data_IF_298035358664
#
_entry.id   IF_298035358664
#
_cell.length_a   1.000
_cell.length_b   1.000
_cell.length_c   1.000
_cell.angle_alpha   90.00
_cell.angle_beta   90.00
_cell.angle_gamma   90.00
#
_symmetry.space_group_name_H-M   'P 1'
#
loop_
_entity.id
_entity.type
_entity.pdbx_description
1 polymer ?
#
# COMPACT_ATOMS: atom_id res chain seq x y z
N UNK A 1 13.36 -44.55 -63.59
CA UNK A 1 14.76 -45.29 -63.91
C UNK A 1 14.81 -45.38 -62.12
N UNK A 2 14.46 -46.68 -61.35
CA UNK A 2 15.45 -48.04 -61.68
C UNK A 2 16.63 -47.41 -60.81
N UNK A 3 17.11 -48.11 -59.32
CA UNK A 3 17.45 -48.95 -59.12
C UNK A 3 17.63 -49.04 -57.84
N UNK A 4 17.16 -49.63 -56.36
CA UNK A 4 17.53 -50.86 -56.03
C UNK A 4 18.57 -50.28 -54.41
N UNK A 5 17.64 -50.52 -53.52
CA UNK A 5 17.92 -51.89 -52.68
C UNK A 5 18.92 -52.49 -51.72
N UNK A 6 18.35 -52.09 -50.42
CA UNK A 6 18.49 -53.60 -49.43
C UNK A 6 19.88 -53.93 -48.84
N UNK A 7 19.93 -54.39 -47.52
CA UNK A 7 19.41 -55.19 -46.49
C UNK A 7 19.91 -55.25 -45.15
N UNK A 8 19.04 -55.21 -44.55
CA UNK A 8 19.47 -56.31 -43.32
C UNK A 8 20.52 -55.70 -41.82
N UNK A 9 20.28 -55.80 -40.75
CA UNK A 9 20.42 -57.25 -39.74
C UNK A 9 19.63 -56.46 -38.31
N UNK A 10 18.72 -57.31 -37.94
CA UNK A 10 18.14 -56.85 -36.33
C UNK A 10 19.59 -57.55 -35.26
N UNK A 11 20.01 -56.76 -34.59
CA UNK A 11 20.24 -57.55 -32.97
C UNK A 11 19.42 -56.79 -32.21
N UNK A 12 18.71 -57.08 -31.15
CA UNK A 12 18.10 -57.74 -29.85
C UNK A 12 18.73 -58.01 -28.85
N UNK A 13 19.43 -58.12 -28.11
CA UNK A 13 19.62 -58.73 -26.55
C UNK A 13 20.46 -57.56 -25.12
N UNK A 14 19.49 -57.49 -24.36
CA UNK A 14 19.92 -57.37 -23.29
C UNK A 14 20.91 -57.15 -22.36
N UNK A 15 21.33 -56.59 -21.23
CA UNK A 15 21.70 -56.82 -20.11
C UNK A 15 22.56 -55.72 -19.60
N UNK A 16 22.59 -54.71 -17.92
CA UNK A 16 23.37 -54.25 -17.49
C UNK A 16 23.52 -53.51 -17.19
N UNK A 17 22.31 -53.09 -15.80
CA UNK A 17 22.39 -51.75 -15.17
C UNK A 17 23.54 -51.68 -14.54
N UNK A 18 24.49 -50.41 -14.50
CA UNK A 18 25.49 -50.52 -13.43
C UNK A 18 24.85 -48.78 -13.04
N UNK A 19 24.34 -49.10 -11.99
CA UNK A 19 23.98 -47.64 -10.99
C UNK A 19 25.46 -47.81 -10.08
N UNK A 20 26.32 -46.60 -10.54
CA UNK A 20 27.62 -45.71 -9.67
C UNK A 20 26.69 -44.27 -8.56
N UNK A 21 26.20 -44.79 -7.71
CA UNK A 21 25.50 -44.00 -7.13
C UNK A 21 26.53 -43.40 -6.49
N UNK A 22 26.67 -41.74 -7.37
CA UNK A 22 27.26 -40.59 -6.75
C UNK A 22 26.37 -39.64 -5.45
N UNK A 23 27.05 -40.49 -4.40
CA UNK A 23 26.97 -39.97 -2.68
C UNK A 23 27.15 -38.21 -3.26
N UNK A 24 26.57 -37.38 -3.44
CA UNK A 24 26.20 -36.02 -3.30
C UNK A 24 25.61 -35.73 -1.69
N UNK A 25 26.18 -34.76 -0.90
CA UNK A 25 24.98 -34.47 0.16
C UNK A 25 24.62 -33.55 0.18
N UNK A 26 23.46 -33.77 -0.31
CA UNK A 26 22.11 -32.93 0.15
C UNK A 26 22.26 -32.28 1.26
N UNK A 27 22.95 -30.88 1.19
CA UNK A 27 22.50 -30.38 2.48
C UNK A 27 20.35 -30.00 2.19
N UNK A 28 20.25 -31.02 3.05
CA UNK A 28 18.49 -30.97 3.64
C UNK A 28 18.74 -29.73 4.57
N UNK A 29 18.08 -28.78 3.66
CA UNK A 29 17.48 -27.99 4.45
C UNK A 29 16.02 -28.55 5.23
N UNK A 30 16.05 -28.57 6.53
CA UNK A 30 15.56 -29.34 7.50
C UNK A 30 14.00 -28.29 7.53
N UNK A 31 13.18 -28.76 6.69
CA UNK A 31 12.01 -28.31 6.79
C UNK A 31 11.46 -28.65 7.93
N UNK A 32 11.23 -27.89 9.33
CA UNK A 32 10.44 -28.49 10.31
C UNK A 32 9.42 -28.75 10.38
N UNK A 33 9.04 -30.48 10.21
CA UNK A 33 8.21 -30.60 10.17
C UNK A 33 7.34 -30.78 11.22
N UNK A 34 6.35 -29.89 11.44
CA UNK A 34 5.35 -29.45 12.49
C UNK A 34 5.02 -31.36 13.11
N UNK A 35 4.89 -31.06 13.96
CA UNK A 35 4.36 -32.38 15.09
C UNK A 35 3.36 -32.73 14.39
N UNK A 36 2.75 -34.19 13.30
CA UNK A 36 1.45 -34.51 13.21
C UNK A 36 0.64 -34.76 14.00
N UNK A 37 -0.21 -33.97 14.29
CA UNK A 37 -0.99 -34.13 15.67
C UNK A 37 -1.35 -33.05 16.44
N UNK A 38 -0.54 -31.60 16.61
CA UNK A 38 -1.67 -30.61 17.20
C UNK A 38 -1.49 -29.39 17.13
N UNK A 39 -1.51 -28.99 15.47
CA UNK A 39 -2.16 -27.78 14.91
C UNK A 39 -3.04 -27.69 14.08
N UNK A 40 -4.38 -26.74 14.41
CA UNK A 40 -5.08 -26.46 14.22
C UNK A 40 -5.55 -26.50 12.60
N UNK A 41 -5.93 -27.29 11.85
CA UNK A 41 -6.01 -27.15 10.16
C UNK A 41 -6.38 -25.29 9.67
N UNK A 42 -5.97 -25.29 8.65
CA UNK A 42 -6.51 -23.86 7.77
C UNK A 42 -7.63 -23.90 7.16
N UNK A 43 -8.86 -23.97 7.65
CA UNK A 43 -10.31 -24.02 7.42
C UNK A 43 -10.85 -23.02 7.25
N UNK A 44 -10.32 -21.75 8.19
CA UNK A 44 -11.02 -20.66 7.92
C UNK A 44 -11.23 -19.64 6.83
N UNK A 45 -11.86 -18.86 6.81
CA UNK A 45 -12.26 -18.23 5.74
C UNK A 45 -12.28 -16.50 5.72
N UNK A 46 -11.53 -15.88 4.59
CA UNK A 46 -11.43 -14.47 5.10
C UNK A 46 -12.70 -13.78 4.74
N UNK A 47 -13.31 -13.09 5.26
CA UNK A 47 -14.07 -11.48 4.56
C UNK A 47 -13.07 -10.63 4.22
N UNK A 48 -13.59 -10.95 2.54
CA UNK A 48 -12.85 -10.02 1.31
C UNK A 48 -13.90 -8.81 0.98
N UNK A 49 -13.32 -7.79 1.06
CA UNK A 49 -13.98 -6.30 0.13
C UNK A 49 -13.45 -5.97 -0.76
N UNK A 50 -14.06 -5.60 -1.67
CA UNK A 50 -12.95 -4.39 -2.75
C UNK A 50 -13.74 -3.13 -2.34
N UNK A 51 -12.65 -2.10 -2.51
CA UNK A 51 -13.07 -0.68 -1.98
C UNK A 51 -12.59 0.23 -2.99
N UNK A 52 -13.03 1.07 -3.27
CA UNK A 52 -12.44 2.80 -4.13
C UNK A 52 -12.83 3.92 -2.95
N UNK A 53 -11.97 4.24 -2.71
CA UNK A 53 -11.56 5.51 -1.75
C UNK A 53 -12.11 5.21 -0.55
N UNK A 54 -11.49 3.99 0.04
CA UNK A 54 -11.78 3.63 1.41
C UNK A 54 -13.00 3.01 1.69
N UNK A 55 -13.92 3.38 0.72
CA UNK A 55 -15.54 2.86 0.87
C UNK A 55 -15.61 1.29 -0.01
N UNK A 56 -17.02 0.39 0.62
CA UNK A 56 -17.27 -0.43 -0.52
C UNK A 56 -17.66 -0.08 -1.37
N UNK A 57 -16.94 -0.58 -2.69
CA UNK A 57 -17.48 -0.65 -3.95
C UNK A 57 -18.89 -1.38 -4.31
N UNK A 58 -19.58 -0.44 -4.57
CA UNK A 58 -21.47 -0.05 -4.38
C UNK A 58 -21.94 0.21 -5.64
N UNK A 59 -22.99 0.39 -6.60
CA UNK A 59 -23.91 0.69 -7.90
C UNK A 59 -23.30 2.72 -7.45
N UNK A 60 -23.76 3.13 -6.53
CA UNK A 60 -23.44 4.62 -6.29
C UNK A 60 -21.34 4.81 -5.96
N UNK A 61 -21.11 3.97 -5.94
CA UNK A 61 -19.18 3.90 -5.49
C UNK A 61 -18.74 2.97 -6.46
N UNK A 62 -19.20 2.98 -7.97
CA UNK A 62 -19.25 1.68 -8.98
C UNK A 62 -17.62 2.05 -9.00
N UNK A 63 -16.91 0.87 -9.57
CA UNK A 63 -15.34 0.66 -9.85
C UNK A 63 -15.48 0.74 -11.88
N UNK A 64 -14.35 1.90 -12.13
CA UNK A 64 -14.15 1.20 -13.63
C UNK A 64 -12.71 0.94 -13.50
N UNK A 65 -12.28 0.12 -14.98
CA UNK A 65 -10.83 -0.02 -14.92
C UNK A 65 -9.96 0.77 -14.74
N UNK A 66 -9.10 -0.06 -14.49
CA UNK A 66 -7.31 1.02 -14.15
C UNK A 66 -7.80 1.89 -13.27
N UNK A 67 -8.65 2.46 -12.34
CA UNK A 67 -8.97 3.21 -11.22
C UNK A 67 -8.36 2.50 -10.36
N UNK A 68 -7.67 2.97 -9.03
CA UNK A 68 -6.92 2.18 -7.54
C UNK A 68 -7.86 1.93 -6.72
N UNK A 69 -8.00 0.59 -6.70
CA UNK A 69 -9.16 -0.27 -5.36
C UNK A 69 -8.03 -0.75 -4.84
N UNK A 70 -8.79 -1.04 -3.57
CA UNK A 70 -8.15 -1.82 -2.29
C UNK A 70 -8.69 -3.03 -2.36
N UNK A 71 -7.91 -4.36 -2.32
CA UNK A 71 -8.49 -5.20 -1.70
C UNK A 71 -8.33 -5.69 -0.51
N UNK A 72 -9.25 -5.46 0.59
CA UNK A 72 -9.57 -5.61 2.03
C UNK A 72 -9.61 -7.09 2.19
N UNK A 73 -9.05 -8.04 3.58
CA UNK A 73 -9.80 -8.72 4.30
C UNK A 73 -9.71 -8.57 5.78
N UNK A 74 -10.21 -9.21 6.27
CA UNK A 74 -10.09 -9.96 7.51
C UNK A 74 -10.30 -11.54 7.97
N UNK A 75 -9.54 -11.60 9.09
CA UNK A 75 -9.63 -13.19 9.26
C UNK A 75 -9.81 -13.43 10.49
N UNK A 76 -10.10 -14.12 11.33
CA UNK A 76 -10.53 -14.76 12.52
C UNK A 76 -9.73 -16.25 12.73
N UNK A 77 -9.03 -16.12 12.90
CA UNK A 77 -8.35 -17.60 13.62
C UNK A 77 -8.83 -18.84 14.35
N UNK A 78 -9.38 -19.54 14.71
CA UNK A 78 -8.80 -21.00 15.60
C UNK A 78 -8.08 -20.55 16.17
N UNK A 79 -8.13 -21.12 17.80
CA UNK A 79 -6.95 -21.32 18.09
C UNK A 79 -6.26 -22.87 17.75
N UNK A 80 -4.73 -22.45 18.17
CA UNK A 80 -4.03 -23.81 18.09
C UNK A 80 -3.18 -24.00 16.43
N UNK A 81 -3.40 -23.12 16.16
CA UNK A 81 -2.49 -22.81 14.79
C UNK A 81 -0.87 -22.85 15.63
N UNK A 82 -0.15 -23.41 14.11
CA UNK A 82 1.61 -23.18 14.68
C UNK A 82 2.07 -22.22 13.33
N UNK A 83 2.74 -21.94 14.16
CA UNK A 83 4.08 -20.77 12.86
C UNK A 83 4.14 -21.77 11.63
N UNK A 84 4.18 -20.76 10.83
CA UNK A 84 4.65 -21.78 9.21
C UNK A 84 3.13 -22.42 8.18
N UNK A 85 1.84 -22.21 9.36
CA UNK A 85 0.84 -22.40 8.75
C UNK A 85 0.31 -21.01 7.78
N UNK A 86 0.15 -21.32 6.63
CA UNK A 86 -0.83 -20.39 5.53
C UNK A 86 -1.56 -20.41 5.31
N UNK A 87 -2.35 -19.42 4.62
CA UNK A 87 -4.16 -18.93 4.27
C UNK A 87 -3.25 -18.52 2.72
N UNK A 88 -3.83 -19.40 1.89
CA UNK A 88 -3.56 -18.71 0.31
C UNK A 88 -4.83 -18.15 -0.80
N UNK A 89 -4.93 -16.93 -0.73
CA UNK A 89 -5.93 -16.65 -1.63
C UNK A 89 -6.00 -16.45 -2.70
N UNK A 90 -6.20 -17.15 -3.76
CA UNK A 90 -6.41 -17.24 -5.13
C UNK A 90 -7.44 -16.13 -5.37
N UNK A 91 -6.43 -14.95 -6.37
CA UNK A 91 -7.03 -13.76 -6.79
C UNK A 91 -7.70 -13.92 -8.35
N UNK A 92 -9.13 -13.34 -8.71
CA UNK A 92 -9.41 -13.25 -9.80
C UNK A 92 -8.91 -12.08 -10.85
N UNK A 93 -8.45 -13.00 -12.05
CA UNK A 93 -8.25 -12.80 -13.70
C UNK A 93 -8.67 -10.96 -13.63
N UNK A 94 -9.77 -10.40 -13.18
CA UNK A 94 -9.97 -9.01 -13.53
C UNK A 94 -9.16 -8.41 -12.55
N UNK A 95 -8.82 -8.55 -11.63
CA UNK A 95 -8.11 -7.75 -10.58
C UNK A 95 -6.20 -8.07 -10.99
N UNK A 96 -5.75 -6.68 -10.72
CA UNK A 96 -4.10 -6.97 -11.45
C UNK A 96 -3.50 -6.11 -9.94
N UNK A 97 -2.58 -6.93 -9.45
CA UNK A 97 -1.56 -6.60 -8.44
C UNK A 97 -0.21 -6.01 -8.89
N UNK A 98 0.38 -5.48 -8.04
CA UNK A 98 1.95 -5.63 -8.02
C UNK A 98 2.09 -5.93 -7.30
N UNK A 99 3.47 -7.52 -8.12
CA UNK A 99 4.12 -8.68 -7.19
C UNK A 99 5.25 -8.33 -6.41
N UNK A 100 5.35 -8.97 -5.18
CA UNK A 100 6.70 -8.91 -4.94
C UNK A 100 7.28 -8.24 -3.44
N UNK A 101 6.46 -8.06 -2.92
CA UNK A 101 6.60 -7.65 -1.69
C UNK A 101 5.49 -8.32 -0.56
N UNK A 102 6.18 -8.51 0.90
CA UNK A 102 5.66 -9.37 2.07
C UNK A 102 6.04 -7.68 3.08
N UNK A 103 4.01 -7.96 3.51
CA UNK A 103 3.88 -7.32 4.54
C UNK A 103 3.69 -7.58 5.83
N UNK A 104 4.40 -7.26 7.03
CA UNK A 104 4.04 -7.87 8.26
C UNK A 104 2.64 -7.22 8.72
N UNK A 105 2.08 -8.31 9.51
CA UNK A 105 0.56 -7.77 9.49
C UNK A 105 0.90 -7.56 11.77
N UNK A 106 0.96 -6.48 12.02
CA UNK A 106 1.57 -6.23 13.10
C UNK A 106 0.69 -5.97 13.93
N UNK A 107 0.91 -6.37 15.54
CA UNK A 107 -0.15 -5.91 16.68
C UNK A 107 0.47 -4.54 16.96
N UNK A 108 -0.74 -4.47 18.31
CA UNK A 108 -0.37 -2.66 18.44
C UNK A 108 0.94 -2.72 18.93
N UNK A 109 1.40 -3.86 19.90
CA UNK A 109 2.80 -3.85 20.72
C UNK A 109 3.79 -3.90 19.96
N UNK A 110 3.21 -4.34 18.01
CA UNK A 110 4.51 -3.74 17.79
C UNK A 110 4.93 -5.56 17.60
N UNK A 111 4.30 -6.57 17.98
CA UNK A 111 4.16 -8.02 17.36
C UNK A 111 4.21 -8.62 16.21
N UNK A 112 4.68 -8.93 15.31
CA UNK A 112 4.21 -10.12 13.67
C UNK A 112 3.75 -11.33 13.92
N UNK A 113 2.03 -11.34 13.88
CA UNK A 113 1.19 -12.79 14.06
C UNK A 113 1.55 -13.15 12.92
N UNK A 114 1.48 -12.22 11.26
CA UNK A 114 1.56 -12.84 10.23
C UNK A 114 2.30 -11.94 9.22
N UNK A 115 2.56 -12.84 8.37
CA UNK A 115 3.33 -11.74 7.23
C UNK A 115 2.03 -11.98 6.24
N UNK A 116 2.21 -10.93 4.68
CA UNK A 116 1.34 -11.28 3.79
C UNK A 116 2.32 -10.74 2.70
N UNK A 117 2.02 -12.20 1.15
CA UNK A 117 2.68 -11.47 0.20
C UNK A 117 2.25 -11.69 -1.10
N UNK A 118 1.79 -10.96 -1.81
CA UNK A 118 1.52 -11.04 -3.13
C UNK A 118 2.46 -11.73 -4.23
N UNK A 119 2.43 -13.03 -4.68
CA UNK A 119 2.74 -13.63 -5.55
C UNK A 119 1.76 -13.65 -7.08
N UNK A 120 2.52 -12.98 -7.58
CA UNK A 120 2.27 -13.30 -9.18
C UNK A 120 2.62 -14.22 -9.55
N UNK A 121 1.77 -14.91 -10.95
CA UNK A 121 2.17 -15.83 -11.66
C UNK A 121 2.37 -15.43 -13.05
N UNK A 122 3.77 -15.93 -13.53
CA UNK A 122 3.82 -16.06 -14.78
C UNK A 122 3.46 -17.51 -15.72
N UNK A 123 3.00 -18.28 -15.36
CA UNK A 123 2.62 -19.33 -15.93
C UNK A 123 1.05 -19.21 -16.44
N UNK A 124 0.22 -18.29 -16.01
CA UNK A 124 -0.83 -18.03 -16.60
C UNK A 124 -2.16 -18.73 -15.52
N UNK A 125 -1.54 -19.07 -14.21
CA UNK A 125 -1.97 -19.67 -12.98
C UNK A 125 -2.62 -18.16 -12.37
N UNK A 126 -3.95 -18.14 -11.75
CA UNK A 126 -4.04 -17.02 -10.86
C UNK A 126 -3.16 -16.35 -9.80
N UNK A 127 -2.95 -15.09 -9.54
CA UNK A 127 -2.13 -14.38 -8.40
C UNK A 127 -2.66 -15.45 -7.21
N UNK A 128 -1.62 -14.78 -6.48
CA UNK A 128 -2.33 -15.69 -5.04
C UNK A 128 -1.99 -14.52 -4.14
N UNK A 129 -2.62 -14.42 -2.66
CA UNK A 129 -1.97 -13.76 -1.68
C UNK A 129 -1.69 -14.56 -0.43
N UNK A 130 -0.80 -14.80 -0.21
CA UNK A 130 0.11 -15.72 0.56
C UNK A 130 -0.17 -14.68 2.14
N UNK A 131 -0.81 -15.60 2.86
CA UNK A 131 -0.71 -15.49 4.33
C UNK A 131 0.24 -16.20 5.25
N UNK A 132 1.20 -16.34 5.99
CA UNK A 132 1.99 -16.90 6.74
C UNK A 132 2.10 -16.82 7.72
N UNK A 133 1.73 -17.48 9.03
CA UNK A 133 1.74 -16.69 10.37
C UNK A 133 2.87 -17.25 11.18
N UNK A 134 3.45 -16.52 11.72
CA UNK A 134 4.36 -16.32 12.99
C UNK A 134 4.10 -17.30 14.18
N UNK A 135 5.12 -17.67 14.96
CA UNK A 135 5.11 -18.03 16.07
C UNK A 135 4.44 -17.17 16.80
N UNK A 136 3.89 -16.13 16.79
CA UNK A 136 2.93 -15.29 17.82
C UNK A 136 1.63 -16.18 17.92
N UNK A 137 0.94 -17.01 16.98
CA UNK A 137 -0.25 -17.63 16.65
C UNK A 137 0.03 -19.07 17.84
N UNK A 138 0.61 -19.31 18.08
CA UNK A 138 1.04 -20.61 19.48
C UNK A 138 1.19 -20.11 20.89
N UNK A 139 1.08 -18.86 21.14
CA UNK A 139 0.91 -17.63 22.23
C UNK A 139 0.02 -17.57 22.58
N UNK A 140 -0.94 -16.93 21.55
CA UNK A 140 -2.10 -15.95 21.67
C UNK A 140 -3.35 -16.88 21.27
N UNK A 141 -4.16 -16.18 22.00
CA UNK A 141 -5.88 -16.94 21.33
C UNK A 141 -6.62 -15.58 21.07
N UNK A 142 -7.58 -15.95 20.60
CA UNK A 142 -8.52 -14.95 19.77
C UNK A 142 -7.73 -14.29 18.29
N UNK A 143 -6.75 -15.07 17.56
CA UNK A 143 -5.81 -14.39 17.23
C UNK A 143 -7.07 -13.84 15.76
N UNK A 144 -7.12 -12.40 15.65
CA UNK A 144 -7.84 -11.66 14.27
C UNK A 144 -6.50 -11.31 13.42
N UNK A 145 -6.77 -10.99 12.08
CA UNK A 145 -5.71 -10.73 11.34
C UNK A 145 -6.44 -9.70 9.90
N UNK A 146 -5.97 -8.62 9.85
CA UNK A 146 -6.50 -7.32 8.72
C UNK A 146 -5.70 -6.94 7.54
N UNK A 147 -5.92 -7.55 6.40
CA UNK A 147 -4.70 -7.07 5.08
C UNK A 147 -5.67 -6.18 4.42
N UNK A 148 -4.55 -5.46 3.70
CA UNK A 148 -4.71 -4.42 2.76
C UNK A 148 -4.23 -4.57 1.33
N UNK A 149 -4.48 -4.86 0.32
CA UNK A 149 -3.15 -4.47 -1.14
C UNK A 149 -4.17 -3.66 -1.71
N UNK A 150 -3.15 -2.69 -2.42
CA UNK A 150 -3.76 -2.15 -3.82
C UNK A 150 -3.34 -2.76 -5.09
N UNK A 151 -4.83 -2.80 -6.08
CA UNK A 151 -5.28 -3.30 -6.68
C UNK A 151 -5.90 -2.71 -8.03
N UNK A 152 -6.44 -2.98 -8.76
CA UNK A 152 -6.75 -2.37 -10.29
C UNK A 152 -7.74 -3.44 -10.80
N UNK A 153 -9.13 -3.31 -11.36
CA UNK A 153 -9.89 -3.85 -12.35
C UNK A 153 -9.24 -3.78 -13.72
N UNK A 154 -8.95 -4.80 -14.16
CA UNK A 154 -8.82 -4.98 -15.80
C UNK A 154 -9.58 -4.40 -16.94
N UNK A 155 -8.87 -4.46 -17.87
CA UNK A 155 -10.14 -4.06 -18.68
C UNK A 155 -10.82 -5.20 -19.47
N UNK A 156 -10.81 -6.21 -19.17
CA UNK A 156 -11.33 -7.28 -19.31
C UNK A 156 -12.93 -7.37 -18.74
N UNK A 157 -13.04 -6.64 -17.70
CA UNK A 157 -14.57 -6.74 -17.35
C UNK A 157 -15.64 -5.70 -18.16
N UNK A 158 -16.54 -5.70 -18.15
CA UNK A 158 -17.74 -5.36 -18.93
C UNK A 158 -18.00 -3.93 -18.21
N UNK A 159 -18.87 -2.79 -19.31
CA UNK A 159 -19.46 -1.84 -18.60
C UNK A 159 -20.59 -1.57 -18.38
N UNK A 160 -20.97 -1.33 -17.03
CA UNK A 160 -22.47 -1.19 -16.91
C UNK A 160 -22.87 -2.80 -16.45
N UNK A 161 -22.16 -3.32 -16.14
CA UNK A 161 -22.46 -4.93 -15.65
C UNK A 161 -22.39 -4.85 -13.99
N UNK A 162 -22.48 -5.96 -13.35
CA UNK A 162 -21.50 -6.24 -11.60
C UNK A 162 -21.08 -7.64 -12.78
N UNK A 163 -19.82 -7.45 -11.95
CA UNK A 163 -18.90 -8.68 -12.00
C UNK A 163 -18.79 -9.20 -10.94
N UNK A 164 -19.03 -10.87 -11.06
CA UNK A 164 -18.33 -11.36 -9.77
C UNK A 164 -17.46 -12.24 -9.73
N UNK A 165 -16.65 -11.28 -8.60
CA UNK A 165 -15.30 -11.71 -8.57
C UNK A 165 -14.90 -12.79 -7.70
N UNK A 166 -14.25 -13.71 -7.82
CA UNK A 166 -14.38 -15.01 -7.47
C UNK A 166 -12.96 -15.27 -6.73
N UNK A 167 -12.60 -15.54 -5.33
CA UNK A 167 -11.78 -15.98 -4.50
C UNK A 167 -11.72 -17.19 -4.00
N UNK A 168 -10.73 -17.88 -3.84
CA UNK A 168 -10.52 -19.03 -3.11
C UNK A 168 -9.57 -19.31 -2.00
N UNK A 169 -9.78 -19.48 -0.95
CA UNK A 169 -9.40 -19.55 0.31
C UNK A 169 -8.95 -20.96 0.70
N UNK A 170 -7.85 -21.79 0.31
CA UNK A 170 -7.71 -23.09 0.77
C UNK A 170 -8.87 -23.97 0.11
N UNK A 171 -9.29 -23.66 -1.16
CA UNK A 171 -10.54 -24.69 -1.64
C UNK A 171 -11.61 -24.05 -1.42
N UNK A 172 -11.72 -23.25 -0.53
CA UNK A 172 -13.24 -22.60 -0.17
C UNK A 172 -13.35 -21.32 -0.70
N UNK A 173 -14.77 -21.03 -1.27
CA UNK A 173 -14.58 -20.15 -2.65
C UNK A 173 -15.45 -18.94 -1.79
N UNK A 174 -15.04 -17.43 -1.78
CA UNK A 174 -15.76 -16.22 -1.24
C UNK A 174 -16.14 -15.62 -2.72
N UNK A 175 -17.06 -14.89 -2.52
CA UNK A 175 -17.58 -13.78 -4.06
C UNK A 175 -17.51 -12.55 -3.58
N UNK A 176 -17.06 -11.61 -4.21
CA UNK A 176 -17.69 -10.33 -4.09
C UNK A 176 -17.93 -9.67 -5.44
N UNK A 177 -19.48 -9.15 -5.40
CA UNK A 177 -19.92 -8.37 -6.33
C UNK A 177 -19.53 -6.76 -6.47
N UNK A 178 -18.78 -6.79 -7.63
CA UNK A 178 -18.45 -5.27 -8.02
C UNK A 178 -18.95 -4.77 -9.25
N UNK A 179 -19.95 -4.04 -9.03
CA UNK A 179 -20.81 -2.48 -9.91
C UNK A 179 -19.63 -2.30 -10.67
N UNK A 180 -20.12 -2.02 -12.11
CA UNK A 180 -18.67 -1.81 -12.79
C UNK A 180 -19.60 -0.43 -13.83
N UNK A 181 -18.45 0.74 -13.67
CA UNK A 181 -19.24 1.78 -13.89
C UNK A 181 -18.93 1.96 -15.62
N UNK A 182 -19.33 3.54 -16.17
CA UNK A 182 -18.45 3.68 -17.58
C UNK A 182 -17.28 4.11 -17.68
N UNK A 183 -16.86 4.02 -18.27
CA UNK A 183 -15.43 5.40 -18.32
C UNK A 183 -15.89 6.90 -18.88
N UNK A 184 -15.45 7.58 -18.16
CA UNK A 184 -16.10 8.80 -18.78
C UNK A 184 -15.40 9.99 -19.15
N UNK A 185 -16.07 10.48 -20.32
CA UNK A 185 -15.42 11.35 -21.28
C UNK A 185 -15.35 10.44 -22.59
N UNK A 186 -14.23 10.87 -23.26
CA UNK A 186 -14.12 10.36 -24.96
C UNK A 186 -13.34 9.30 -25.04
N UNK A 187 -13.54 7.87 -24.34
CA UNK A 187 -12.77 7.07 -24.03
C UNK A 187 -12.50 6.11 -25.39
N UNK A 188 -13.60 6.01 -26.36
CA UNK A 188 -13.47 5.31 -27.75
C UNK A 188 -12.69 6.05 -28.90
N UNK A 189 -12.74 7.36 -28.63
CA UNK A 189 -12.49 8.50 -29.69
C UNK A 189 -10.62 8.20 -29.87
N UNK A 190 -10.13 9.21 -30.86
CA UNK A 190 -8.78 8.88 -30.79
C UNK A 190 -8.55 10.35 -29.98
N UNK A 191 -7.20 10.14 -28.98
CA UNK A 191 -7.12 10.98 -28.51
C UNK A 191 -6.55 12.46 -29.04
N UNK A 192 -6.86 13.52 -28.91
CA UNK A 192 -6.55 15.08 -29.10
C UNK A 192 -5.87 15.83 -28.21
N UNK A 193 -5.13 15.45 -27.28
CA UNK A 193 -4.59 15.78 -26.29
C UNK A 193 -3.30 15.07 -25.37
N UNK A 194 -2.48 15.52 -25.03
CA UNK A 194 -1.19 14.82 -24.16
C UNK A 194 -1.68 14.16 -23.11
N UNK A 195 -1.15 13.33 -22.67
CA UNK A 195 -1.76 12.48 -21.30
C UNK A 195 -0.26 11.96 -20.83
N UNK A 196 -0.15 12.30 -19.37
CA UNK A 196 0.68 11.55 -18.90
C UNK A 196 0.59 10.68 -17.86
N UNK A 197 0.61 9.55 -17.42
CA UNK A 197 0.81 8.79 -16.81
C UNK A 197 2.09 7.64 -15.88
N UNK A 198 1.72 7.22 -14.74
CA UNK A 198 3.23 6.70 -14.18
C UNK A 198 2.48 5.90 -13.57
N UNK A 199 3.67 4.51 -13.22
CA UNK A 199 3.22 3.74 -12.18
C UNK A 199 4.85 2.97 -11.59
N UNK A 200 4.64 3.25 -10.48
CA UNK A 200 5.74 2.57 -9.54
C UNK A 200 5.23 1.04 -8.66
N UNK A 201 5.95 0.72 -9.13
CA UNK A 201 5.38 -1.08 -8.02
C UNK A 201 6.10 -1.27 -6.69
N UNK A 202 5.96 -2.15 -5.99
CA UNK A 202 6.64 -1.90 -4.85
C UNK A 202 8.05 -2.10 -5.00
N UNK A 203 8.96 -1.13 -3.78
CA UNK A 203 10.25 -1.29 -3.70
C UNK A 203 10.95 -2.97 -3.95
N UNK A 204 12.17 -2.84 -4.34
CA UNK A 204 13.10 -3.85 -3.82
C UNK A 204 13.56 -3.99 -2.56
N UNK A 205 14.47 -5.44 -2.53
CA UNK A 205 15.47 -4.86 -1.33
C UNK A 205 16.11 -3.87 -0.41
N UNK A 206 16.65 -3.12 -1.77
CA UNK A 206 17.39 -1.42 -1.42
C UNK A 206 16.22 -0.51 -0.93
N UNK A 207 15.03 -0.88 -1.37
CA UNK A 207 13.98 0.48 -1.17
C UNK A 207 13.73 1.32 -2.54
N UNK A 208 14.44 0.39 -3.86
CA UNK A 208 14.27 1.21 -5.29
C UNK A 208 12.90 1.01 -6.00
N UNK A 209 12.49 1.24 -6.34
CA UNK A 209 11.13 0.66 -7.14
C UNK A 209 11.14 0.99 -8.24
N UNK A 210 11.18 -0.07 -9.73
CA UNK A 210 11.73 0.22 -10.76
C UNK A 210 10.02 0.38 -11.53
N UNK A 211 10.11 1.81 -11.96
CA UNK A 211 8.94 2.01 -12.78
C UNK A 211 8.93 2.57 -14.08
N UNK A 212 7.94 3.58 -14.50
CA UNK A 212 8.08 4.05 -15.59
C UNK A 212 6.73 4.94 -15.51
N UNK A 213 7.33 6.31 -16.33
CA UNK A 213 6.00 7.49 -16.71
C UNK A 213 5.88 7.02 -18.18
N UNK A 214 4.27 7.25 -18.75
CA UNK A 214 4.26 7.04 -20.13
C UNK A 214 3.81 8.36 -20.67
N UNK A 215 4.36 8.98 -21.90
CA UNK A 215 3.52 10.30 -22.45
C UNK A 215 2.76 9.89 -23.42
N UNK A 216 1.44 10.12 -23.59
CA UNK A 216 0.96 9.92 -24.24
C UNK A 216 0.10 10.89 -25.25
N UNK A 217 0.80 10.84 -26.74
CA UNK A 217 0.34 12.06 -27.69
C UNK A 217 -1.01 11.91 -28.19
N UNK A 218 -1.38 13.05 -29.21
CA UNK A 218 -2.57 13.64 -29.48
C UNK A 218 -2.17 12.54 -30.85
N UNK A 219 -3.13 12.32 -31.65
CA UNK A 219 -3.37 11.61 -32.63
C UNK A 219 -2.68 13.00 -33.76
N UNK A 220 -2.51 11.91 -34.65
CA UNK A 220 -1.24 12.77 -35.73
C UNK A 220 -2.66 12.80 -36.73
N UNK A 221 -3.48 13.96 -37.10
CA UNK A 221 -4.54 13.91 -37.99
C UNK A 221 -4.06 14.04 -39.42
N UNK A 222 -4.61 13.99 -40.34
CA UNK A 222 -4.16 14.10 -41.90
C UNK A 222 -3.29 15.76 -42.53
N UNK A 223 -4.32 16.55 -41.35
CA UNK A 223 -3.94 18.06 -41.50
C UNK A 223 -2.45 17.66 -41.08
N UNK A 224 -2.45 17.39 -40.06
CA UNK A 224 -0.88 17.81 -38.94
C UNK A 224 0.14 17.15 -40.32
N UNK A 225 -0.27 15.63 -40.61
CA UNK A 225 1.10 14.68 -41.57
C UNK A 225 1.44 15.92 -42.39
N UNK A 226 0.52 17.12 -43.13
CA UNK A 226 0.22 17.50 -44.43
C UNK A 226 1.10 16.65 -45.31
N UNK A 227 -0.20 15.49 -45.49
CA UNK A 227 0.33 14.35 -46.57
C UNK A 227 1.64 13.29 -46.66
N UNK A 228 2.39 13.37 -45.86
CA UNK A 228 3.10 12.57 -45.21
C UNK A 228 2.42 11.49 -44.43
N UNK A 229 3.28 10.08 -45.04
CA UNK A 229 2.87 8.90 -43.89
C UNK A 229 2.68 9.19 -42.55
N UNK A 230 3.63 9.52 -42.06
CA UNK A 230 4.35 9.79 -40.54
C UNK A 230 4.67 10.71 -40.27
N UNK A 231 5.12 11.47 -38.72
CA UNK A 231 5.46 12.74 -38.72
C UNK A 231 5.89 12.16 -37.63
N UNK A 232 7.43 12.85 -37.49
CA UNK A 232 8.54 13.00 -36.07
C UNK A 232 8.15 14.05 -35.28
N UNK A 233 7.86 13.80 -34.32
CA UNK A 233 7.12 14.28 -33.03
C UNK A 233 8.39 14.31 -31.66
N UNK A 234 8.28 15.92 -31.40
CA UNK A 234 9.76 16.14 -30.05
C UNK A 234 8.56 15.88 -28.93
N UNK A 235 9.55 14.98 -27.53
CA UNK A 235 8.80 15.14 -26.21
C UNK A 235 9.90 15.26 -25.28
N UNK A 236 9.66 15.86 -24.50
CA UNK A 236 10.24 15.98 -23.07
C UNK A 236 9.60 15.96 -22.00
N UNK A 237 10.37 15.94 -21.18
CA UNK A 237 10.39 15.24 -19.36
C UNK A 237 10.96 15.84 -18.63
N UNK A 238 10.59 16.16 -17.59
CA UNK A 238 10.76 17.06 -16.33
C UNK A 238 10.60 16.38 -14.87
N UNK A 239 11.50 15.89 -14.01
CA UNK A 239 10.90 15.53 -13.13
C UNK A 239 10.84 16.92 -12.03
N UNK A 240 9.60 16.65 -11.15
CA UNK A 240 8.66 18.02 -10.19
C UNK A 240 9.27 17.73 -8.82
N UNK A 241 9.40 16.65 -8.75
CA UNK A 241 9.90 16.05 -7.15
C UNK A 241 10.98 15.00 -7.08
N UNK A 242 11.44 15.18 -5.74
CA UNK A 242 12.92 14.08 -5.65
C UNK A 242 12.54 12.92 -5.72
N UNK A 243 13.45 12.25 -5.20
CA UNK A 243 13.44 10.85 -5.23
C UNK A 243 12.70 9.93 -6.29
N UNK A 244 12.97 10.11 -7.81
CA UNK A 244 12.99 9.65 -8.78
C UNK A 244 13.94 9.99 -9.81
N UNK A 245 14.52 9.18 -10.88
CA UNK A 245 15.58 9.22 -11.69
C UNK A 245 15.12 8.51 -12.88
N UNK A 246 15.39 9.45 -14.66
CA UNK A 246 15.32 8.03 -15.53
C UNK A 246 16.74 7.72 -15.75
N UNK A 247 16.18 6.26 -16.17
CA UNK A 247 17.32 5.30 -16.77
C UNK A 247 17.71 5.77 -17.63
N UNK A 248 17.33 6.90 -18.58
CA UNK A 248 17.86 7.32 -20.06
C UNK A 248 17.66 6.07 -21.33
N UNK A 249 16.69 5.31 -21.11
CA UNK A 249 15.96 4.15 -21.61
C UNK A 249 14.57 5.09 -22.22
N UNK A 250 14.23 4.98 -23.21
CA UNK A 250 12.75 4.62 -24.10
C UNK A 250 12.12 4.19 -24.94
N UNK A 251 11.19 3.34 -24.95
CA UNK A 251 10.42 3.13 -25.51
C UNK A 251 9.42 2.98 -26.31
N UNK A 252 8.37 3.01 -27.74
CA UNK A 252 7.82 3.87 -27.83
C UNK A 252 6.49 2.64 -28.80
N UNK A 253 5.33 3.11 -28.60
CA UNK A 253 4.28 2.23 -29.40
C UNK A 253 3.11 3.38 -30.08
N UNK A 254 2.65 2.89 -31.46
CA UNK A 254 1.71 3.52 -31.78
C UNK A 254 0.43 3.25 -32.31
N UNK A 255 -1.28 3.44 -31.78
CA UNK A 255 -2.09 3.06 -31.64
C UNK A 255 -3.17 3.55 -32.81
N UNK A 256 -3.68 2.58 -33.41
CA UNK A 256 -5.01 2.97 -34.43
C UNK A 256 -5.93 2.88 -33.75
N UNK A 257 -6.51 3.02 -32.22
CA UNK A 257 -8.29 3.01 -31.96
C UNK A 257 -7.26 3.32 -30.95
N UNK A 258 -9.33 3.00 -29.57
CA UNK A 258 -9.29 2.61 -28.05
C UNK A 258 -10.62 1.66 -28.06
N UNK A 259 -10.49 0.73 -27.12
CA UNK A 259 -11.58 0.34 -26.49
C UNK A 259 -12.41 1.06 -25.59
N UNK A 260 -13.40 0.57 -25.20
CA UNK A 260 -14.33 1.34 -24.07
C UNK A 260 -13.93 1.66 -22.86
N UNK A 261 -12.71 1.63 -22.73
CA UNK A 261 -11.98 1.88 -21.11
C UNK A 261 -10.94 3.04 -21.40
N UNK A 262 -10.77 3.45 -22.97
CA UNK A 262 -9.49 4.31 -23.28
C UNK A 262 -8.46 3.62 -23.47
N UNK A 263 -7.84 1.94 -23.35
CA UNK A 263 -7.32 0.99 -23.72
C UNK A 263 -6.53 1.49 -24.90
N UNK A 264 -5.18 1.49 -25.68
CA UNK A 264 -4.78 1.42 -26.87
C UNK A 264 -4.68 0.17 -27.49
N UNK A 265 -4.89 0.41 -29.24
CA UNK A 265 -6.07 -1.11 -29.28
C UNK A 265 -4.91 -0.82 -30.61
N UNK A 266 -4.28 -1.92 -31.54
CA UNK A 266 -3.62 -2.20 -32.72
C UNK A 266 -2.33 -1.53 -32.67
N UNK A 267 -1.90 -2.05 -31.69
CA UNK A 267 -0.59 -1.22 -31.16
C UNK A 267 0.85 -2.08 -31.96
N UNK A 268 1.27 -1.30 -32.42
CA UNK A 268 3.26 -1.19 -33.26
C UNK A 268 4.18 -0.59 -32.92
N UNK A 269 5.47 -1.37 -32.43
CA UNK A 269 6.55 -0.74 -32.19
C UNK A 269 6.54 0.86 -32.93
N UNK A 270 6.70 1.79 -32.63
CA UNK A 270 7.09 3.10 -32.65
C UNK A 270 8.56 3.61 -32.79
N UNK A 271 9.09 3.94 -33.49
CA UNK A 271 11.15 4.71 -33.57
C UNK A 271 10.67 5.82 -32.62
N UNK A 272 11.46 5.31 -31.40
CA UNK A 272 12.10 6.73 -30.62
C UNK A 272 13.17 6.76 -30.17
N UNK A 273 13.57 7.68 -30.15
CA UNK A 273 14.93 8.59 -30.19
C UNK A 273 15.49 9.09 -28.76
N UNK A 274 16.06 9.50 -28.06
CA UNK A 274 16.51 10.13 -27.09
C UNK A 274 17.69 10.68 -27.57
N UNK A 275 17.45 12.25 -27.18
CA UNK A 275 18.15 13.36 -27.93
C UNK A 275 19.36 13.82 -27.08
N UNK A 276 18.56 13.83 -25.32
CA UNK A 276 19.44 14.35 -24.06
C UNK A 276 18.85 13.86 -23.14
N UNK A 277 19.68 13.29 -22.38
CA UNK A 277 19.26 12.71 -20.78
C UNK A 277 19.59 13.07 -19.34
N UNK A 278 19.04 13.57 -18.27
CA UNK A 278 19.68 13.46 -17.15
C UNK A 278 18.86 12.84 -16.28
N UNK A 279 19.41 12.47 -15.04
CA UNK A 279 18.86 12.16 -14.07
C UNK A 279 16.95 12.53 -13.97
N UNK A 280 17.13 14.02 -14.32
CA UNK A 280 15.92 14.83 -13.66
C UNK A 280 15.14 14.79 -14.85
N UNK A 281 15.60 15.40 -16.31
CA UNK A 281 15.76 15.77 -17.71
C UNK A 281 15.70 14.47 -18.58
N UNK A 282 14.91 14.50 -19.44
CA UNK A 282 14.60 13.44 -21.00
C UNK A 282 14.60 14.26 -21.81
N UNK A 283 15.05 14.32 -23.13
CA UNK A 283 14.19 14.82 -24.23
C UNK A 283 13.99 13.70 -25.51
N UNK A 284 13.34 13.95 -26.36
CA UNK A 284 13.64 13.06 -27.79
C UNK A 284 12.78 13.26 -28.75
N UNK A 285 12.34 11.87 -29.62
CA UNK A 285 11.49 12.00 -30.87
C UNK A 285 11.03 11.06 -30.60
N UNK A 286 10.02 11.08 -31.09
CA UNK A 286 9.27 9.24 -31.76
C UNK A 286 8.47 10.04 -33.20
N UNK A 287 8.59 8.72 -33.84
CA UNK A 287 8.27 8.82 -35.80
C UNK A 287 6.13 8.27 -35.18
N UNK A 288 5.25 9.18 -35.42
CA UNK A 288 4.21 8.61 -35.39
C UNK A 288 3.26 8.53 -36.69
N UNK A 289 2.93 7.51 -37.04
CA UNK A 289 1.92 7.04 -38.32
C UNK A 289 1.11 8.20 -38.68
N UNK A 290 0.50 8.90 -39.89
CA UNK A 290 -0.82 8.99 -40.13
C UNK A 290 -1.85 8.58 -39.55
N UNK A 291 -2.87 9.00 -38.72
CA UNK A 291 -4.49 8.79 -38.33
C UNK A 291 -3.77 8.02 -37.21
N UNK A 292 -2.64 8.03 -36.05
CA UNK A 292 -2.41 7.21 -35.20
C UNK A 292 -2.09 8.33 -34.13
N UNK A 293 -2.25 7.90 -32.64
CA UNK A 293 -1.35 8.36 -31.99
C UNK A 293 -0.06 7.21 -31.26
N UNK A 294 0.65 8.02 -30.42
CA UNK A 294 1.96 7.25 -29.65
C UNK A 294 2.10 7.14 -27.94
N UNK A 295 2.50 5.96 -27.86
CA UNK A 295 2.65 6.11 -26.15
C UNK A 295 4.64 6.07 -25.59
N UNK A 296 4.84 6.87 -25.53
CA UNK A 296 6.33 7.15 -25.05
C UNK A 296 6.50 6.30 -23.68
N UNK A 297 7.68 5.52 -23.25
CA UNK A 297 7.52 4.81 -21.96
C UNK A 297 9.35 5.18 -21.61
N UNK A 298 8.79 5.98 -20.45
CA UNK A 298 10.31 6.12 -19.96
C UNK A 298 10.05 5.50 -18.66
N UNK A 299 11.47 4.37 -18.32
CA UNK A 299 11.59 3.93 -17.43
C UNK A 299 12.35 4.49 -16.35
N UNK A 300 12.42 4.45 -15.06
CA UNK A 300 12.39 5.31 -13.85
C UNK A 300 12.69 4.71 -12.59
N UNK A 301 13.58 5.12 -12.19
CA UNK A 301 13.48 4.81 -10.64
C UNK A 301 12.78 5.41 -9.72
N UNK A 302 11.98 4.53 -8.34
CA UNK A 302 11.58 5.45 -7.48
C UNK A 302 11.65 5.47 -6.24
N UNK A 303 12.27 6.02 -5.21
CA UNK A 303 12.69 5.52 -3.71
C UNK A 303 11.66 6.84 -2.79
N UNK A 304 11.59 6.21 -1.59
CA UNK A 304 10.58 6.48 -0.95
C UNK A 304 9.07 5.88 -0.73
N UNK A 305 8.45 6.52 -0.06
CA UNK A 305 7.14 6.69 -0.55
C UNK A 305 6.12 7.40 -1.47
N UNK A 306 6.82 8.35 -2.02
CA UNK A 306 6.20 9.25 -2.88
C UNK A 306 5.13 9.72 -2.05
N UNK A 307 4.11 10.83 -2.49
CA UNK A 307 4.16 10.99 -3.93
C UNK A 307 5.36 11.43 -4.92
N UNK A 308 5.31 11.43 -6.28
CA UNK A 308 6.53 11.57 -6.77
C UNK A 308 5.18 12.66 -8.36
N UNK A 309 5.80 13.75 -8.54
CA UNK A 309 5.05 14.48 -9.59
C UNK A 309 6.59 14.80 -10.60
N UNK A 310 5.64 14.61 -11.90
CA UNK A 310 6.29 14.72 -13.20
C UNK A 310 5.44 15.14 -14.29
N UNK A 311 6.47 16.01 -15.31
CA UNK A 311 5.45 16.80 -16.06
C UNK A 311 6.76 16.55 -17.59
N UNK A 312 5.61 16.47 -18.37
CA UNK A 312 5.95 16.25 -19.62
C UNK A 312 5.31 17.22 -21.15
N UNK A 313 5.92 17.59 -22.17
CA UNK A 313 5.42 18.36 -23.12
C UNK A 313 5.59 17.32 -24.54
N UNK A 314 5.03 17.56 -25.49
CA UNK A 314 4.59 17.20 -26.93
C UNK A 314 4.46 18.41 -27.81
N UNK A 315 5.42 18.85 -28.61
CA UNK A 315 5.25 19.63 -29.85
C UNK A 315 5.13 19.20 -31.17
N UNK A 316 3.71 19.44 -31.31
CA UNK A 316 3.42 19.18 -32.48
C UNK A 316 3.18 20.66 -33.79
N UNK A 317 4.17 20.45 -34.41
CA UNK A 317 4.67 21.77 -35.62
C UNK A 317 5.33 22.68 -34.77
N UNK A 318 3.83 23.46 -34.25
CA UNK A 318 4.28 25.17 -33.91
C UNK A 318 3.77 25.15 -32.55
N UNK A 319 3.04 23.93 -31.79
CA UNK A 319 2.00 23.98 -30.90
C UNK A 319 2.85 22.58 -29.70
N UNK A 320 3.26 23.32 -28.62
CA UNK A 320 3.58 22.83 -27.50
C UNK A 320 2.37 22.24 -26.67
N UNK A 321 2.33 21.40 -25.89
CA UNK A 321 1.01 20.99 -25.28
C UNK A 321 1.95 20.14 -23.84
N UNK A 322 1.10 20.46 -23.18
CA UNK A 322 2.00 19.71 -21.52
C UNK A 322 1.01 19.11 -20.68
N UNK A 323 1.34 17.79 -20.34
CA UNK A 323 0.91 17.21 -19.09
C UNK A 323 1.72 16.72 -18.47
N UNK A 324 1.12 16.68 -16.80
CA UNK A 324 1.84 15.97 -15.83
C UNK A 324 1.13 15.20 -14.94
N UNK A 325 1.40 14.22 -14.16
CA UNK A 325 1.17 13.48 -14.12
C UNK A 325 1.56 13.27 -11.88
N UNK A 326 1.35 12.68 -11.38
CA UNK A 326 1.40 12.30 -9.71
C UNK A 326 1.61 10.60 -9.79
N UNK A 327 2.77 10.06 -9.40
CA UNK A 327 2.53 8.52 -9.49
C UNK A 327 2.76 8.46 -8.24
N UNK A 328 2.04 7.37 -7.62
CA UNK A 328 1.88 6.68 -6.58
C UNK A 328 2.26 5.88 -6.24
N UNK A 329 3.18 5.09 -5.07
CA UNK A 329 3.88 3.78 -4.74
C UNK A 329 2.44 2.68 -4.58
N UNK A 330 2.28 1.39 -5.54
CA UNK A 330 1.09 0.55 -4.98
C UNK A 330 1.84 -0.13 -3.95
N UNK A 331 1.23 -0.17 -2.51
CA UNK A 331 1.45 -0.67 -1.47
C UNK A 331 0.29 -1.64 -0.73
N UNK A 332 0.58 -2.59 0.07
CA UNK A 332 -0.17 -3.09 0.73
C UNK A 332 0.07 -3.29 2.34
N UNK A 333 -0.71 -3.94 3.26
CA UNK A 333 -0.69 -3.56 4.86
C UNK A 333 -1.02 -3.99 5.53
N UNK A 334 -1.28 -4.06 6.63
CA UNK A 334 -2.14 -4.53 7.55
C UNK A 334 -2.13 -4.78 9.24
N UNK A 335 -2.98 -5.22 9.55
CA UNK A 335 -2.65 -5.61 11.84
C UNK A 335 -2.82 -6.91 11.43
N UNK A 336 -2.64 -7.47 13.35
CA UNK A 336 -3.18 -8.09 13.86
C UNK A 336 -3.80 -7.81 15.36
N UNK A 337 -4.24 -8.87 15.85
CA UNK A 337 -4.29 -8.46 17.36
C UNK A 337 -4.80 -10.14 18.05
N UNK A 338 -4.40 -10.10 19.20
CA UNK A 338 -4.69 -11.36 20.27
C UNK A 338 -4.09 -11.10 21.53
N UNK A 339 -4.94 -12.23 21.94
CA UNK A 339 -4.62 -12.22 23.39
C UNK A 339 -3.70 -13.69 23.86
N UNK A 340 -2.67 -12.85 25.45
CA UNK A 340 -1.78 -14.31 25.92
C UNK A 340 -3.18 -14.54 26.88
N UNK A 341 -3.48 -16.29 26.81
CA UNK A 341 -4.17 -16.68 28.09
C UNK A 341 -3.69 -16.02 29.17
N UNK A 342 -4.67 -15.59 29.96
CA UNK A 342 -4.83 -15.75 31.03
C UNK A 342 -4.42 -16.72 32.41
N UNK A 343 -3.43 -16.69 33.32
CA UNK A 343 -2.82 -17.43 33.94
C UNK A 343 -4.08 -18.23 34.72
N UNK A 344 -4.10 -19.66 34.31
CA UNK A 344 -5.54 -20.06 35.17
C UNK A 344 -5.17 -19.95 36.76
N UNK A 345 -6.20 -19.40 37.74
CA UNK A 345 -5.82 -19.47 38.98
C UNK A 345 -5.48 -20.61 39.42
N UNK A 346 -4.29 -20.18 40.19
CA UNK A 346 -3.15 -21.68 41.23
C UNK A 346 -4.30 -21.51 42.04
N UNK A 347 -4.75 -23.18 42.26
CA UNK A 347 -5.65 -23.24 43.16
C UNK A 347 -5.29 -23.32 44.51
N UNK A 348 -5.51 -22.43 45.06
CA UNK A 348 -5.09 -22.06 47.02
C UNK A 348 -5.10 -23.29 47.60
N UNK A 349 -3.95 -23.68 47.80
CA UNK A 349 -3.62 -24.72 48.91
C UNK A 349 -4.69 -24.61 49.84
N UNK A 350 -5.15 -25.97 50.17
CA UNK A 350 -6.02 -26.20 51.18
C UNK A 350 -5.74 -26.04 52.18
N UNK A 351 -6.32 -25.36 53.15
CA UNK A 351 -6.10 -25.01 54.72
C UNK A 351 -5.52 -25.88 55.43
N UNK A 352 -4.57 -26.25 55.65
CA UNK A 352 -3.56 -27.19 56.33
C UNK A 352 -4.57 -27.25 57.91
N UNK A 353 -5.15 -28.14 58.09
CA UNK A 353 -5.72 -28.63 59.73
C UNK A 353 -4.42 -28.04 60.77
N UNK A 354 -5.78 -27.11 61.35
CA UNK A 354 -4.69 -26.42 62.67
C UNK A 354 -4.35 -27.57 63.63
N UNK A 355 -3.19 -27.79 64.34
CA UNK A 355 -2.35 -28.58 64.95
C UNK A 355 -3.39 -28.40 66.37
N UNK A 356 -3.87 -29.45 66.81
CA UNK A 356 -4.56 -29.23 68.40
C UNK A 356 -4.07 -28.86 69.11
N UNK A 357 -4.70 -28.15 69.77
CA UNK A 357 -3.46 -27.61 71.67
C UNK A 357 -3.16 -28.83 72.26
N UNK A 358 -1.59 -28.44 72.60
CA UNK A 358 -0.81 -29.13 73.61
C UNK A 358 -1.35 -28.53 74.87
N UNK A 359 -1.40 -29.72 76.19
CA UNK A 359 -1.53 -28.99 77.35
C UNK A 359 -0.82 -28.41 78.28
N UNK A 360 -0.80 -27.78 79.13
CA UNK A 360 0.06 -26.47 79.80
C UNK A 360 0.32 -27.43 80.11
N UNK A 361 2.03 -27.23 80.37
CA UNK A 361 2.77 -27.34 82.17
C UNK A 361 2.77 -26.12 82.73
N UNK A 362 2.57 -27.06 83.95
CA UNK A 362 2.33 -26.08 85.46
C UNK A 362 3.42 -25.44 86.30
N UNK A 363 3.60 -24.35 86.41
CA UNK A 363 4.43 -23.44 86.81
C UNK A 363 5.61 -23.44 88.08
N UNK A 364 6.98 -24.05 87.71
CA UNK A 364 8.04 -24.22 88.75
C UNK A 364 8.57 -22.54 89.16
N UNK A 365 9.31 -22.38 90.57
CA UNK A 365 9.76 -21.05 91.33
C UNK A 365 10.66 -20.54 90.48
N UNK A 366 11.44 -19.29 91.09
CA UNK A 366 11.96 -18.13 90.76
C UNK A 366 12.95 -18.36 92.00
N UNK A 367 14.66 -18.01 91.97
CA UNK A 367 14.48 -16.65 92.35
C UNK A 367 16.04 -16.28 91.62
N UNK A 368 15.90 -14.84 91.45
CA UNK A 368 16.74 -14.22 91.89
C UNK A 368 17.82 -13.65 91.24
N UNK A 369 18.11 -12.52 90.36
CA UNK A 369 19.05 -11.53 90.41
C UNK A 369 20.33 -11.31 90.59
N UNK A 370 21.11 -10.10 89.94
CA UNK A 370 21.10 -9.41 89.78
C UNK A 370 22.78 -9.15 89.08
N UNK A 371 24.05 -7.99 88.59
CA UNK A 371 22.85 -6.74 87.83
C UNK A 371 24.06 -6.33 86.31
N UNK A 372 23.99 -5.12 85.52
CA UNK A 372 24.62 -4.82 85.34
C UNK A 372 24.90 -4.55 83.66
N UNK A 373 24.95 -3.67 82.87
CA UNK A 373 25.11 -2.60 82.46
C UNK A 373 24.43 -1.67 80.99
N UNK A 374 23.46 -0.94 81.26
CA UNK A 374 23.71 0.62 80.59
C UNK A 374 24.27 0.40 79.24
N UNK A 375 23.09 1.40 78.38
CA UNK A 375 23.24 2.24 77.04
C UNK A 375 21.70 2.91 77.33
N UNK A 376 21.93 4.28 77.65
CA UNK A 376 20.99 5.48 77.58
C UNK A 376 20.62 5.32 76.40
N UNK A 377 19.35 6.26 76.16
CA UNK A 377 18.49 6.65 75.31
C UNK A 377 18.54 7.47 73.92
N UNK A 378 17.50 7.41 73.35
CA UNK A 378 17.96 8.62 72.19
C UNK A 378 16.53 8.63 71.55
N UNK A 379 15.66 9.70 71.31
CA UNK A 379 14.13 10.24 70.81
C UNK A 379 13.99 10.60 69.35
N UNK A 380 13.05 10.03 68.91
CA UNK A 380 12.25 10.68 68.08
C UNK A 380 12.50 11.62 66.86
N UNK A 381 11.63 11.24 65.90
CA UNK A 381 11.76 11.42 64.48
C UNK A 381 11.54 13.57 64.33
N UNK A 382 12.63 14.25 63.74
CA UNK A 382 11.77 15.51 63.53
C UNK A 382 12.42 15.79 61.90
N UNK A 383 11.31 16.08 61.21
CA UNK A 383 11.83 17.04 59.85
C UNK A 383 13.32 18.10 59.44
N UNK A 384 13.63 17.91 58.39
CA UNK A 384 14.30 18.50 57.57
C UNK A 384 14.41 19.11 56.10
N UNK A 385 13.74 20.61 56.21
CA UNK A 385 13.45 21.16 54.65
C UNK A 385 15.05 20.87 53.42
N UNK A 386 14.49 20.39 52.27
CA UNK A 386 15.02 21.25 51.29
C UNK A 386 16.34 22.54 51.36
N UNK A 387 17.42 22.86 50.79
CA UNK A 387 17.26 23.55 49.89
C UNK A 387 18.44 23.71 48.55
N UNK A 388 18.11 24.04 47.72
CA UNK A 388 19.67 24.34 46.39
C UNK A 388 19.82 23.78 45.95
N UNK A 389 20.26 23.49 44.83
CA UNK A 389 20.91 23.73 43.95
C UNK A 389 21.50 25.16 43.20
N UNK A 390 22.74 25.39 42.86
CA UNK A 390 23.91 26.16 42.63
C UNK A 390 23.97 26.35 41.62
N UNK A 391 24.59 27.35 40.37
CA UNK A 391 24.75 27.59 39.31
C UNK A 391 25.75 27.21 38.39
N UNK A 392 25.23 26.95 37.18
CA UNK A 392 25.96 28.26 36.27
C UNK A 392 25.58 28.19 34.67
N UNK A 393 25.51 29.24 34.34
CA UNK A 393 25.69 30.63 32.95
C UNK A 393 24.79 30.16 31.88
N UNK A 394 24.03 31.13 31.23
CA UNK A 394 23.62 32.22 31.10
C UNK A 394 24.30 32.12 29.18
N UNK A 395 23.56 32.67 28.06
CA UNK A 395 22.90 34.00 28.11
C UNK A 395 21.62 34.24 27.39
N UNK A 396 21.06 35.35 27.52
CA UNK A 396 19.81 36.11 27.61
C UNK A 396 20.05 36.37 25.31
N UNK A 397 18.60 36.65 25.33
CA UNK A 397 18.17 37.75 24.24
C UNK A 397 17.97 38.75 23.84
N UNK A 398 18.08 39.43 23.16
CA UNK A 398 17.66 40.70 22.92
C UNK A 398 16.48 41.84 21.99
N UNK A 399 16.04 42.07 21.72
CA UNK A 399 14.89 42.60 21.24
C UNK A 399 15.38 44.22 21.50
N UNK A 400 15.21 45.23 20.21
CA UNK A 400 14.39 46.07 20.46
C UNK A 400 14.54 47.34 19.74
N UNK A 401 13.48 47.88 18.68
CA UNK A 401 13.38 48.50 17.62
C UNK A 401 13.96 50.02 17.79
N UNK A 402 14.40 50.57 16.72
CA UNK A 402 14.26 52.26 16.41
C UNK A 402 14.20 52.61 15.36
N UNK A 403 13.07 53.33 14.89
CA UNK A 403 13.21 53.94 13.74
C UNK A 403 13.64 55.55 14.07
N UNK A 404 14.24 56.62 12.73
CA UNK A 404 13.68 57.29 11.70
C UNK A 404 14.12 57.88 10.78
N UNK A 405 13.03 58.48 10.32
CA UNK A 405 12.94 59.56 8.96
C UNK A 405 13.60 59.18 7.47
N UNK A 406 12.46 59.40 6.88
CA UNK A 406 12.81 60.49 5.50
C UNK A 406 14.10 61.10 4.27
N UNK A 407 13.70 59.91 3.22
CA UNK A 407 14.13 61.43 2.25
C UNK A 407 13.09 60.93 1.25
N UNK A 408 12.43 62.12 0.03
CA UNK A 408 11.89 62.29 -0.80
C UNK A 408 12.84 62.86 -2.25
N UNK A 409 11.79 62.25 -3.22
CA UNK A 409 12.15 62.70 -4.69
C UNK A 409 10.56 61.96 -5.14
N UNK A 410 9.96 62.69 -5.58
CA UNK A 410 9.37 63.57 -7.11
C UNK A 410 9.36 62.82 -8.57
N UNK A 411 7.97 62.85 -8.68
CA UNK A 411 7.26 62.98 -10.20
C UNK A 411 7.30 62.30 -10.81
N UNK A 412 6.56 61.81 -11.96
CA UNK A 412 5.40 62.46 -12.82
C UNK A 412 4.54 61.30 -13.30
N UNK A 413 3.19 61.33 -12.84
CA UNK A 413 1.84 61.75 -14.19
C UNK A 413 1.19 61.00 -14.52
N UNK A 414 -0.03 61.08 -14.81
CA UNK A 414 -1.40 60.41 -15.43
C UNK A 414 -1.58 61.37 -16.29
N UNK A 415 -2.18 61.17 -17.63
CA UNK A 415 -3.18 62.21 -17.71
C UNK A 415 -4.23 60.63 -17.79
N UNK A 416 -5.68 61.24 -17.77
CA UNK A 416 -6.44 60.84 -18.18
C UNK A 416 -7.11 60.89 -19.56
N UNK A 417 -7.71 59.32 -20.25
CA UNK A 417 -9.33 60.08 -20.91
C UNK A 417 -9.95 58.74 -21.75
N UNK A 418 -11.33 58.82 -21.72
CA UNK A 418 -11.89 57.46 -21.63
C UNK A 418 -12.38 56.54 -22.92
N UNK A 419 -12.58 55.61 -23.01
CA UNK A 419 -13.87 55.07 -23.85
C UNK A 419 -13.66 53.64 -23.69
N UNK A 420 -15.04 52.90 -23.57
CA UNK A 420 -16.19 52.22 -24.10
C UNK A 420 -16.13 51.08 -23.95
N UNK A 421 -17.32 50.25 -22.55
CA UNK A 421 -17.66 49.48 -22.13
C UNK A 421 -18.49 48.63 -23.87
N UNK A 422 -17.38 47.17 -23.54
CA UNK A 422 -17.80 45.94 -24.79
C UNK A 422 -17.77 44.55 -23.75
N UNK A 423 -18.97 43.82 -23.65
CA UNK A 423 -19.34 42.63 -22.80
C UNK A 423 -18.66 41.76 -23.75
N UNK A 424 -17.86 40.86 -22.62
CA UNK A 424 -17.35 39.19 -23.47
C UNK A 424 -17.95 38.16 -22.77
N UNK A 425 -18.51 37.07 -22.73
CA UNK A 425 -19.44 36.47 -22.15
C UNK A 425 -18.18 35.42 -21.43
N UNK A 426 -18.08 35.28 -19.73
CA UNK A 426 -17.79 34.50 -19.43
C UNK A 426 -17.79 33.01 -19.77
N UNK A 427 -16.70 31.99 -20.05
CA UNK A 427 -16.77 30.60 -20.22
C UNK A 427 -16.70 29.81 -18.76
N UNK A 428 -17.57 28.67 -18.64
CA UNK A 428 -17.62 27.86 -17.49
C UNK A 428 -15.99 27.33 -16.77
N UNK A 429 -15.89 28.04 -15.84
CA UNK A 429 -14.98 27.25 -15.11
C UNK A 429 -15.23 25.87 -14.36
N UNK A 430 -14.95 25.06 -14.46
CA UNK A 430 -15.21 23.28 -13.89
C UNK A 430 -13.98 23.08 -12.76
N UNK A 431 -13.92 23.70 -11.63
CA UNK A 431 -13.40 22.47 -10.44
C UNK A 431 -11.97 22.60 -10.54
N UNK A 432 -11.42 22.91 -10.01
CA UNK A 432 -10.10 23.15 -9.07
C UNK A 432 -10.64 22.13 -7.68
N UNK A 433 -10.30 20.54 -7.60
CA UNK A 433 -10.41 19.69 -6.73
C UNK A 433 -8.85 19.87 -5.91
N UNK A 434 -9.01 20.10 -4.72
CA UNK A 434 -6.97 19.47 -3.83
C UNK A 434 -6.67 20.96 -3.08
N UNK A 435 -7.36 21.53 -2.35
CA UNK A 435 -6.73 22.67 -1.39
C UNK A 435 -6.43 22.23 -0.20
N UNK A 436 -5.16 21.65 0.12
CA UNK A 436 -5.32 21.60 1.64
C UNK A 436 -5.82 22.11 2.73
N UNK A 437 -6.21 21.66 3.33
CA UNK A 437 -6.81 21.98 4.86
C UNK A 437 -6.59 20.88 6.07
N UNK A 438 -5.49 21.35 6.36
CA UNK A 438 -4.77 20.93 7.65
C UNK A 438 -5.68 21.50 8.70
N UNK A 439 -6.41 21.48 9.44
CA UNK A 439 -7.14 22.48 10.66
C UNK A 439 -6.74 20.89 11.47
N UNK A 440 -6.13 21.23 12.66
CA UNK A 440 -5.77 20.68 13.78
C UNK A 440 -7.45 20.80 14.45
N UNK A 441 -8.08 20.01 15.18
CA UNK A 441 -9.13 20.41 16.05
C UNK A 441 -8.33 19.21 16.87
N UNK A 442 -7.88 19.52 18.24
CA UNK A 442 -7.72 19.28 19.82
C UNK A 442 -9.23 19.18 20.57
N UNK A 443 -9.75 18.32 20.68
CA UNK A 443 -10.68 18.23 22.51
C UNK A 443 -11.79 19.39 22.43
N UNK A 444 -12.90 18.43 22.70
CA UNK A 444 -14.15 18.57 23.16
C UNK A 444 -15.13 16.98 22.98
N UNK A 445 -14.68 16.30 24.47
CA UNK A 445 -15.85 15.24 24.55
C UNK A 445 -16.54 16.13 25.84
N UNK A 446 -17.68 16.01 25.33
CA UNK A 446 -18.78 16.13 26.77
C UNK A 446 -20.57 16.31 26.05
N UNK A 447 -21.12 15.66 26.71
CA UNK A 447 -22.65 16.37 26.73
C UNK A 447 -23.36 15.89 25.26
N UNK A 448 -24.04 14.36 25.01
CA UNK A 448 -25.68 14.70 24.93
C UNK A 448 -25.98 13.37 25.79
N UNK A 449 -26.18 13.62 26.69
CA UNK A 449 -26.98 12.83 27.74
C UNK A 449 -28.08 14.29 28.16
N UNK A 450 -29.53 13.61 27.17
CA UNK A 450 -30.59 14.16 27.29
C UNK A 450 -31.63 13.79 26.35
N UNK A 451 -32.05 13.26 26.02
CA UNK A 451 -33.27 12.23 25.03
C UNK A 451 -34.11 11.10 25.05
N UNK A 452 -33.97 10.20 25.93
CA UNK A 452 -34.96 9.12 25.90
C UNK A 452 -35.44 8.63 27.03
N UNK A 453 -36.05 9.46 27.83
CA UNK A 453 -37.35 9.13 28.58
C UNK A 453 -38.72 10.45 27.97
N UNK A 454 -39.18 9.96 26.85
CA UNK A 454 -40.68 10.53 26.47
C UNK A 454 -41.56 10.14 25.93
N UNK A 455 -41.18 8.25 25.60
CA UNK A 455 -42.00 7.09 24.86
C UNK A 455 -42.47 6.18 24.75
N UNK A 456 -42.52 5.74 26.24
CA UNK A 456 -43.13 4.73 26.89
C UNK A 456 -44.52 4.95 27.67
N UNK A 457 -45.02 5.95 27.48
CA UNK A 457 -46.38 6.24 28.35
C UNK A 457 -48.04 6.51 27.58
N UNK A 458 -47.47 5.40 26.50
CA UNK A 458 -49.00 6.09 25.54
C UNK A 458 -49.57 4.25 25.40
N UNK A 459 -49.54 3.33 25.58
CA UNK A 459 -49.48 1.78 25.46
C UNK A 459 -49.96 0.97 26.32
N UNK A 460 -50.48 1.26 27.47
CA UNK A 460 -50.59 0.43 28.14
C UNK A 460 -52.29 1.09 28.85
N UNK A 461 -53.26 1.52 28.36
CA UNK A 461 -54.52 1.57 28.79
C UNK A 461 -55.82 1.03 27.82
N UNK A 462 -55.09 -0.06 27.58
CA UNK A 462 -56.39 -1.13 27.75
C UNK A 462 -55.63 -2.33 27.84
#
# INVERSE_FOLDING_TARGET
MRSRAASRLLAVLALGALALAMIVPAAFHTTARAAEGNCTATTETPDISLLKNDEPVSAENAAVAWEMLKLQFSLDLEDGHCAGQAYTISVPEQLRFDSGTTWNLNTEDGATAATMTYMGSEDGTPGQVVITLTDYVESHHDVSLSGWLDTRLTSVITPSTTETLTFNTNGKTTTVEAPIGVCVGNCTEMPNYVSKFGSAPTPDANGVSSGSVTIQTPTITEELAAGAGSVTVDWADTLTSPNQAFTCDASAYSYTGRNVWGDPTGGTTAQVTVTSCTDTTMTGTVVIPAGQFARVILPMSFTGAGPWTDDASVTLVSKTLESSTTVVLRNGGGSANGNVPAPTPSESPTPSESPTPSESPTPTESPSATPTESATPSESPSASESPTPEESASTTPTASATTPAASASVTTGAPVVPTTVATTPARPSLARTGANSLVLVLGAGSLLIAGAVALQRARARE
#
